data_IF_386862601781
#
_entry.id   IF_386862601781
#
_cell.length_a   1.000
_cell.length_b   1.000
_cell.length_c   1.000
_cell.angle_alpha   90.00
_cell.angle_beta   90.00
_cell.angle_gamma   90.00
#
_symmetry.space_group_name_H-M   'P 1'
#
loop_
_entity.id
_entity.type
_entity.pdbx_description
1 polymer ?
#
# COMPACT_ATOMS: atom_id res chain seq x y z
N UNK A 1 32.09 -27.10 -29.81
CA UNK A 1 31.84 -28.20 -28.70
C UNK A 1 33.06 -29.15 -29.64
N UNK A 2 34.01 -29.71 -28.60
CA UNK A 2 34.80 -30.47 -28.73
C UNK A 2 34.92 -31.82 -29.35
N UNK A 3 33.87 -31.79 -29.77
CA UNK A 3 33.05 -33.10 -30.43
C UNK A 3 33.74 -34.94 -29.57
N UNK A 4 34.21 -34.78 -28.37
CA UNK A 4 34.75 -35.98 -27.38
C UNK A 4 33.73 -36.66 -27.13
N UNK A 5 33.68 -38.41 -27.39
CA UNK A 5 32.67 -39.28 -26.92
C UNK A 5 32.84 -38.85 -25.58
N UNK A 6 31.65 -38.58 -24.49
CA UNK A 6 31.72 -38.67 -22.83
C UNK A 6 31.36 -40.45 -22.95
N UNK A 7 32.29 -41.05 -21.19
CA UNK A 7 31.84 -42.17 -21.47
C UNK A 7 30.61 -42.59 -21.25
N UNK A 8 29.97 -42.21 -21.07
CA UNK A 8 27.97 -42.32 -20.80
C UNK A 8 27.48 -42.45 -22.25
N UNK A 9 28.18 -41.90 -23.01
CA UNK A 9 27.61 -41.76 -24.62
C UNK A 9 28.04 -43.41 -25.03
N UNK A 10 29.19 -43.61 -24.16
CA UNK A 10 29.80 -44.67 -24.93
C UNK A 10 29.02 -46.17 -24.48
N UNK A 11 28.74 -46.16 -22.89
CA UNK A 11 27.58 -47.20 -22.66
C UNK A 11 26.44 -47.19 -23.15
N UNK A 12 26.09 -46.39 -23.29
CA UNK A 12 24.73 -45.93 -24.25
C UNK A 12 24.69 -46.67 -25.16
N UNK A 13 25.53 -46.48 -26.19
CA UNK A 13 25.87 -47.19 -27.40
C UNK A 13 26.38 -48.37 -27.38
N UNK A 14 27.09 -48.93 -26.47
CA UNK A 14 27.02 -50.64 -26.27
C UNK A 14 26.13 -51.25 -26.09
N UNK A 15 25.07 -50.31 -24.76
CA UNK A 15 24.25 -51.10 -24.28
C UNK A 15 22.75 -51.26 -25.76
N UNK A 16 22.70 -50.24 -26.39
CA UNK A 16 21.40 -50.14 -27.79
C UNK A 16 22.38 -50.64 -29.10
N UNK A 17 23.50 -50.72 -29.26
CA UNK A 17 23.68 -51.37 -31.15
C UNK A 17 24.15 -52.27 -30.68
N UNK A 18 23.48 -53.23 -31.85
CA UNK A 18 23.71 -54.90 -32.19
C UNK A 18 25.21 -54.52 -32.39
N UNK A 19 26.27 -55.69 -32.10
CA UNK A 19 27.60 -55.71 -32.33
C UNK A 19 27.25 -56.63 -33.91
N UNK A 20 27.34 -55.87 -34.91
CA UNK A 20 27.47 -56.31 -36.50
C UNK A 20 28.84 -56.68 -36.83
N UNK A 21 28.55 -57.99 -37.38
CA UNK A 21 30.08 -58.27 -38.12
C UNK A 21 30.55 -57.55 -39.43
N UNK A 22 31.67 -57.44 -39.81
CA UNK A 22 32.35 -56.57 -40.82
C UNK A 22 31.72 -56.28 -42.32
N UNK A 23 30.83 -57.22 -42.55
CA UNK A 23 29.84 -57.49 -43.85
C UNK A 23 28.43 -56.68 -43.38
N UNK A 24 27.83 -56.37 -42.53
CA UNK A 24 26.65 -55.80 -42.30
C UNK A 24 26.77 -54.94 -41.08
N UNK A 25 27.12 -53.56 -41.61
CA UNK A 25 27.18 -52.95 -40.26
C UNK A 25 26.23 -52.17 -39.63
N UNK A 26 25.74 -51.65 -38.59
CA UNK A 26 24.79 -50.77 -38.43
C UNK A 26 24.85 -49.33 -38.57
N UNK A 27 24.01 -48.78 -39.26
CA UNK A 27 23.52 -47.93 -39.99
C UNK A 27 23.58 -46.89 -38.44
N UNK A 28 24.05 -45.76 -38.57
CA UNK A 28 23.97 -44.42 -37.33
C UNK A 28 23.81 -43.03 -37.62
N UNK A 29 22.38 -42.51 -37.86
CA UNK A 29 22.26 -41.04 -37.88
C UNK A 29 23.32 -40.33 -36.86
N UNK A 30 23.63 -38.79 -37.08
CA UNK A 30 24.12 -38.49 -36.18
C UNK A 30 24.66 -36.82 -37.02
N UNK A 31 23.91 -35.54 -36.15
CA UNK A 31 24.28 -33.96 -36.17
C UNK A 31 25.54 -34.03 -36.89
N UNK A 32 26.83 -34.41 -36.12
CA UNK A 32 27.72 -33.62 -35.93
C UNK A 32 29.23 -34.60 -36.31
N UNK A 33 29.03 -34.14 -37.75
CA UNK A 33 30.87 -35.08 -38.46
C UNK A 33 31.64 -35.41 -37.24
N UNK A 34 32.10 -34.44 -36.42
CA UNK A 34 33.45 -34.37 -35.71
C UNK A 34 32.77 -35.53 -34.96
N UNK A 35 31.72 -35.59 -34.18
CA UNK A 35 31.13 -36.66 -33.08
C UNK A 35 31.15 -38.41 -33.81
N UNK A 36 30.64 -37.92 -35.15
CA UNK A 36 30.58 -39.15 -35.78
C UNK A 36 32.09 -40.08 -36.67
N UNK A 37 33.26 -38.80 -36.64
CA UNK A 37 34.44 -39.81 -36.68
C UNK A 37 35.34 -40.24 -35.11
N UNK A 38 34.67 -39.48 -34.33
CA UNK A 38 35.11 -39.84 -32.89
C UNK A 38 34.75 -41.56 -32.52
N UNK A 39 32.85 -41.32 -32.89
CA UNK A 39 32.79 -42.81 -32.31
C UNK A 39 32.69 -43.71 -33.71
N UNK A 40 33.21 -43.78 -34.57
CA UNK A 40 33.62 -44.54 -36.28
C UNK A 40 35.29 -45.30 -35.53
N UNK A 41 35.92 -44.31 -34.33
CA UNK A 41 37.29 -44.54 -34.10
C UNK A 41 37.02 -45.25 -32.85
N UNK A 42 35.98 -45.41 -31.98
CA UNK A 42 36.00 -46.43 -30.95
C UNK A 42 35.22 -47.82 -31.36
N UNK A 43 34.04 -47.36 -32.36
CA UNK A 43 32.99 -48.76 -32.72
C UNK A 43 33.35 -48.81 -34.19
N UNK A 44 34.08 -49.55 -34.48
CA UNK A 44 34.47 -50.26 -36.12
C UNK A 44 33.28 -50.73 -36.81
N UNK A 45 32.23 -51.25 -35.82
CA UNK A 45 31.14 -51.53 -36.57
C UNK A 45 29.67 -50.95 -36.75
N UNK A 46 30.16 -49.34 -36.64
CA UNK A 46 28.86 -48.39 -36.98
C UNK A 46 29.61 -47.79 -37.84
N UNK A 47 28.60 -47.82 -38.85
CA UNK A 47 28.43 -47.01 -39.74
C UNK A 47 27.62 -45.58 -39.50
N UNK A 48 28.73 -44.43 -38.88
CA UNK A 48 28.24 -42.81 -39.32
C UNK A 48 27.19 -42.42 -39.99
N UNK A 49 26.03 -42.18 -40.61
CA UNK A 49 25.71 -41.44 -42.07
C UNK A 49 25.56 -40.06 -41.07
N UNK A 50 25.93 -38.71 -42.30
CA UNK A 50 25.44 -37.04 -41.58
C UNK A 50 24.97 -36.96 -42.89
N UNK A 51 24.18 -37.64 -44.15
CA UNK A 51 23.77 -37.03 -45.27
C UNK A 51 22.52 -36.01 -44.62
N UNK A 52 22.02 -35.48 -45.55
CA UNK A 52 20.69 -34.63 -45.90
C UNK A 52 19.60 -35.59 -44.99
N UNK A 53 18.82 -36.23 -45.20
CA UNK A 53 17.99 -37.10 -45.41
C UNK A 53 18.41 -37.61 -43.53
N UNK A 54 19.67 -37.81 -42.74
CA UNK A 54 19.59 -38.02 -41.68
C UNK A 54 19.33 -36.46 -40.89
N UNK A 55 19.79 -35.26 -41.64
CA UNK A 55 19.43 -33.89 -40.81
C UNK A 55 18.01 -33.55 -40.41
N UNK A 56 17.23 -33.60 -41.56
CA UNK A 56 15.71 -33.80 -41.50
C UNK A 56 15.25 -34.71 -40.84
N UNK A 57 15.61 -35.84 -40.99
CA UNK A 57 15.14 -37.22 -39.51
C UNK A 57 15.22 -36.41 -37.77
N UNK A 58 16.61 -36.18 -38.15
CA UNK A 58 17.13 -35.29 -37.01
C UNK A 58 16.25 -34.19 -35.99
N UNK A 59 15.65 -33.42 -37.66
CA UNK A 59 14.89 -32.03 -37.42
C UNK A 59 13.45 -32.43 -37.17
N UNK A 60 12.78 -33.68 -37.48
CA UNK A 60 11.47 -34.04 -37.27
C UNK A 60 11.38 -34.34 -35.89
N UNK A 61 12.61 -35.03 -35.16
CA UNK A 61 12.94 -35.43 -34.19
C UNK A 61 13.05 -34.82 -33.03
N UNK A 62 13.51 -33.81 -33.17
CA UNK A 62 13.55 -32.19 -32.45
C UNK A 62 11.98 -31.77 -32.42
N UNK A 63 11.06 -31.11 -33.66
CA UNK A 63 10.12 -30.67 -33.72
C UNK A 63 9.47 -31.95 -32.68
N UNK A 64 9.11 -32.84 -33.05
CA UNK A 64 8.18 -33.59 -32.07
C UNK A 64 8.64 -34.37 -30.87
N UNK A 65 9.90 -33.72 -30.06
CA UNK A 65 10.72 -34.45 -28.97
C UNK A 65 9.70 -34.54 -27.64
N UNK A 66 8.62 -33.76 -27.79
CA UNK A 66 7.74 -33.79 -26.40
C UNK A 66 6.64 -34.74 -26.55
N UNK A 67 6.03 -35.45 -27.80
CA UNK A 67 5.44 -36.10 -28.27
C UNK A 67 5.85 -37.73 -28.32
N UNK A 68 7.04 -37.43 -28.52
CA UNK A 68 8.20 -38.90 -28.69
C UNK A 68 8.04 -39.30 -27.24
N UNK A 69 8.96 -38.24 -26.35
CA UNK A 69 9.25 -38.76 -24.95
C UNK A 69 7.96 -38.33 -24.08
N UNK A 70 7.41 -39.91 -24.36
CA UNK A 70 5.80 -40.11 -23.13
C UNK A 70 6.38 -40.04 -21.96
N UNK A 71 7.46 -40.00 -21.22
CA UNK A 71 7.55 -39.90 -19.47
C UNK A 71 8.19 -38.58 -19.10
N UNK A 72 7.92 -37.61 -19.87
CA UNK A 72 8.63 -36.07 -19.81
C UNK A 72 7.28 -35.15 -20.05
N UNK A 73 6.66 -34.61 -18.55
CA UNK A 73 5.67 -33.54 -18.76
C UNK A 73 6.19 -32.66 -19.74
N UNK A 74 4.74 -31.92 -19.92
CA UNK A 74 5.13 -30.73 -20.85
C UNK A 74 5.35 -29.53 -20.04
N UNK A 75 6.35 -28.63 -20.59
CA UNK A 75 7.15 -28.04 -19.89
C UNK A 75 9.06 -28.16 -19.43
N UNK A 76 8.92 -29.73 -18.94
CA UNK A 76 10.18 -29.99 -18.51
C UNK A 76 11.43 -29.59 -18.90
N UNK A 77 11.17 -30.29 -20.79
CA UNK A 77 12.17 -30.27 -21.64
C UNK A 77 12.90 -28.46 -22.10
N UNK A 78 12.00 -27.22 -21.67
CA UNK A 78 12.06 -26.01 -21.87
C UNK A 78 12.88 -25.63 -20.72
N UNK A 79 12.53 -25.96 -19.60
CA UNK A 79 13.54 -25.53 -18.34
C UNK A 79 14.98 -26.21 -18.06
N UNK A 80 14.74 -27.72 -18.72
CA UNK A 80 15.79 -28.29 -18.40
C UNK A 80 17.06 -27.33 -19.51
N UNK A 81 16.30 -26.77 -20.84
CA UNK A 81 17.13 -26.31 -22.01
C UNK A 81 17.74 -24.99 -21.47
N UNK A 82 16.51 -24.39 -20.51
CA UNK A 82 16.88 -22.82 -20.11
C UNK A 82 18.22 -22.93 -19.12
N UNK A 83 17.92 -24.32 -17.86
CA UNK A 83 18.60 -24.39 -17.20
C UNK A 83 20.51 -24.84 -17.46
N UNK A 84 20.74 -25.26 -18.63
CA UNK A 84 21.82 -26.00 -19.35
C UNK A 84 22.01 -25.20 -20.04
N UNK A 85 21.51 -24.41 -20.76
CA UNK A 85 22.12 -22.92 -21.31
C UNK A 85 22.56 -21.87 -20.44
N UNK A 86 21.96 -21.60 -19.78
CA UNK A 86 22.62 -20.97 -18.34
C UNK A 86 23.68 -21.54 -17.54
N UNK A 87 23.63 -22.52 -17.48
CA UNK A 87 25.01 -23.27 -17.24
C UNK A 87 26.44 -23.39 -17.74
N UNK A 88 26.01 -23.92 -18.70
CA UNK A 88 27.05 -24.02 -20.10
C UNK A 88 27.81 -22.53 -20.62
N UNK A 89 27.34 -21.31 -20.60
CA UNK A 89 27.06 -20.03 -20.68
C UNK A 89 28.08 -19.30 -19.57
N UNK A 90 27.85 -19.84 -18.81
CA UNK A 90 28.61 -19.06 -16.90
C UNK A 90 29.97 -19.96 -17.03
N UNK A 91 29.73 -21.02 -17.40
CA UNK A 91 30.95 -21.96 -17.75
C UNK A 91 32.13 -21.12 -18.66
N UNK A 92 31.60 -21.57 -19.77
CA UNK A 92 32.27 -21.07 -21.20
C UNK A 92 32.71 -19.12 -20.63
N UNK A 93 32.03 -18.45 -20.64
CA UNK A 93 32.29 -16.97 -20.39
C UNK A 93 33.30 -16.83 -19.22
N UNK A 94 33.79 -17.90 -18.59
CA UNK A 94 34.40 -17.76 -16.80
C UNK A 94 33.58 -16.69 -16.19
N UNK A 95 32.16 -16.64 -16.30
CA UNK A 95 31.94 -15.91 -15.46
C UNK A 95 32.20 -15.61 -13.65
N UNK A 96 33.24 -14.38 -13.49
CA UNK A 96 33.52 -14.70 -12.11
C UNK A 96 32.52 -14.20 -11.46
N UNK A 97 32.33 -14.79 -10.17
CA UNK A 97 31.36 -14.71 -8.99
C UNK A 97 32.24 -14.08 -8.36
N UNK A 98 33.35 -13.50 -7.85
CA UNK A 98 33.48 -12.64 -7.11
C UNK A 98 33.72 -11.00 -7.86
N UNK A 99 33.12 -11.01 -9.33
CA UNK A 99 32.73 -9.75 -9.75
C UNK A 99 31.02 -9.59 -10.05
N UNK A 100 30.61 -9.84 -8.78
CA UNK A 100 28.78 -9.88 -9.21
C UNK A 100 28.73 -8.12 -8.79
N UNK A 101 28.60 -7.61 -9.84
CA UNK A 101 28.10 -6.15 -9.19
C UNK A 101 26.48 -5.91 -9.65
N UNK A 102 25.95 -7.05 -9.82
CA UNK A 102 24.36 -7.08 -9.42
C UNK A 102 24.09 -7.20 -8.06
N UNK A 103 25.06 -8.09 -7.17
CA UNK A 103 24.77 -7.93 -5.93
C UNK A 103 24.87 -6.13 -5.11
N UNK A 104 25.41 -5.66 -5.43
CA UNK A 104 25.50 -4.70 -5.30
C UNK A 104 24.57 -3.38 -5.29
N UNK A 105 24.15 -4.21 -6.63
CA UNK A 105 22.93 -2.72 -7.54
C UNK A 105 21.73 -3.17 -6.71
N UNK A 106 21.19 -4.89 -6.39
CA UNK A 106 20.36 -4.84 -5.94
C UNK A 106 20.05 -5.27 -4.19
N UNK A 107 21.95 -5.07 -3.69
CA UNK A 107 22.02 -3.97 -2.86
C UNK A 107 20.85 -3.07 -2.54
N UNK A 108 20.71 -1.93 -3.04
CA UNK A 108 20.00 -0.61 -2.85
C UNK A 108 18.31 -1.25 -2.77
N UNK A 109 18.03 -2.36 -3.61
CA UNK A 109 16.90 -2.49 -3.76
C UNK A 109 15.90 -3.52 -3.30
N UNK A 110 16.07 -3.67 -2.50
CA UNK A 110 15.75 -4.69 -1.35
C UNK A 110 15.60 -5.95 -1.15
N UNK A 111 15.76 -6.57 -2.93
CA UNK A 111 15.50 -8.32 -3.20
C UNK A 111 16.63 -8.56 -3.09
N UNK A 112 17.36 -8.63 -2.03
CA UNK A 112 18.64 -9.55 -1.99
C UNK A 112 18.36 -11.28 -1.90
N UNK A 113 17.43 -11.42 -0.90
CA UNK A 113 16.85 -12.57 -0.30
C UNK A 113 16.06 -13.17 -1.37
N UNK A 114 15.36 -12.29 -2.54
CA UNK A 114 14.61 -13.21 -3.52
C UNK A 114 15.78 -14.06 -4.78
N UNK A 115 17.05 -13.48 -4.70
CA UNK A 115 17.55 -14.10 -5.54
C UNK A 115 18.02 -15.48 -5.53
N UNK A 116 18.18 -15.39 -3.80
CA UNK A 116 18.63 -17.09 -3.28
C UNK A 116 17.31 -17.95 -3.23
N UNK A 117 16.21 -17.32 -2.85
CA UNK A 117 14.80 -18.27 -2.93
C UNK A 117 13.45 -16.81 -3.60
N UNK A 118 13.17 -17.31 -4.69
CA UNK A 118 12.35 -16.27 -5.15
C UNK A 118 11.27 -16.47 -5.03
N UNK A 119 10.68 -17.95 -4.79
CA UNK A 119 9.54 -18.46 -5.19
C UNK A 119 9.20 -17.70 -2.96
N UNK A 120 9.99 -17.58 -2.66
CA UNK A 120 9.24 -16.81 -0.83
C UNK A 120 8.56 -15.88 -1.14
N UNK A 121 9.19 -14.75 -2.13
CA UNK A 121 8.34 -13.51 -2.31
C UNK A 121 7.34 -13.57 -3.27
N UNK A 122 6.83 -14.80 -3.42
CA UNK A 122 5.45 -14.92 -4.82
C UNK A 122 4.31 -15.18 -3.52
N UNK A 123 5.10 -16.58 -2.59
CA UNK A 123 4.08 -17.04 -1.51
C UNK A 123 3.63 -15.87 -0.71
N UNK A 124 4.55 -15.29 -0.15
CA UNK A 124 4.29 -14.72 1.25
C UNK A 124 4.46 -12.82 1.32
N UNK A 125 3.12 -12.97 0.49
CA UNK A 125 2.69 -11.20 0.38
C UNK A 125 3.33 -9.94 1.05
N UNK A 126 2.59 -10.48 2.70
CA UNK A 126 3.82 -9.13 3.55
C UNK A 126 5.24 -9.07 3.83
N UNK A 127 5.39 -8.03 4.15
CA UNK A 127 6.89 -7.72 4.30
C UNK A 127 7.35 -8.55 5.77
N UNK A 128 6.58 -8.53 6.80
CA UNK A 128 7.11 -8.31 7.69
C UNK A 128 6.95 -10.13 8.31
N UNK A 129 5.96 -10.96 7.77
CA UNK A 129 6.30 -12.24 7.85
C UNK A 129 7.51 -12.91 6.73
N UNK A 130 7.56 -12.11 5.87
CA UNK A 130 8.44 -12.43 5.11
C UNK A 130 9.77 -11.93 5.54
N UNK A 131 10.22 -11.20 6.28
CA UNK A 131 11.46 -11.14 6.76
C UNK A 131 11.44 -11.60 8.48
N UNK A 132 10.46 -11.93 8.75
CA UNK A 132 10.41 -13.15 9.91
C UNK A 132 10.77 -14.36 9.31
N UNK A 133 10.52 -15.17 8.16
CA UNK A 133 10.94 -16.26 7.78
C UNK A 133 12.19 -16.30 6.91
N UNK A 134 12.49 -15.33 6.57
CA UNK A 134 13.66 -14.64 6.20
C UNK A 134 15.11 -15.38 7.36
N UNK A 135 14.46 -15.16 8.36
CA UNK A 135 15.71 -14.88 9.65
C UNK A 135 15.31 -16.67 9.79
N UNK A 136 14.21 -17.04 10.06
CA UNK A 136 14.03 -18.56 10.19
C UNK A 136 14.49 -19.72 9.39
N UNK A 137 14.62 -19.56 8.31
CA UNK A 137 14.92 -20.38 6.82
C UNK A 137 16.25 -19.99 6.86
N UNK A 138 17.05 -19.26 6.76
CA UNK A 138 18.53 -18.83 6.11
C UNK A 138 18.68 -19.37 5.05
N UNK A 139 19.07 -20.87 4.89
CA UNK A 139 19.54 -21.13 3.72
C UNK A 139 18.71 -22.44 3.39
N UNK A 140 17.95 -22.28 1.83
CA UNK A 140 16.91 -23.05 1.35
C UNK A 140 17.72 -24.98 1.67
N UNK A 141 18.93 -25.03 2.12
CA UNK A 141 19.24 -26.30 2.04
C UNK A 141 19.11 -26.93 3.28
N UNK A 142 18.74 -25.78 4.43
CA UNK A 142 18.75 -26.33 6.06
C UNK A 142 17.24 -26.53 6.13
N UNK A 143 16.21 -26.46 4.96
CA UNK A 143 14.64 -26.50 5.19
C UNK A 143 14.50 -27.79 4.95
N UNK A 144 14.00 -28.67 6.80
CA UNK A 144 13.34 -30.15 6.63
C UNK A 144 12.23 -29.97 7.05
N UNK A 145 11.46 -31.46 6.85
CA UNK A 145 10.19 -31.25 7.66
C UNK A 145 9.60 -30.81 8.92
N UNK A 146 10.80 -30.50 10.30
CA UNK A 146 11.11 -30.47 11.15
C UNK A 146 10.70 -28.78 11.33
N UNK A 147 11.15 -28.21 10.94
CA UNK A 147 10.76 -26.94 10.50
C UNK A 147 9.39 -26.32 10.39
N UNK A 148 8.65 -26.80 9.64
CA UNK A 148 7.02 -26.77 9.19
C UNK A 148 6.36 -25.87 10.22
N UNK A 149 6.51 -26.29 11.79
CA UNK A 149 5.69 -26.06 12.94
C UNK A 149 5.90 -24.71 13.69
N UNK A 150 6.95 -24.33 12.86
CA UNK A 150 7.76 -22.92 12.95
C UNK A 150 7.42 -22.13 11.98
N UNK A 151 7.45 -22.07 11.06
CA UNK A 151 7.06 -21.60 9.82
C UNK A 151 5.38 -21.54 9.63
N UNK A 152 4.81 -22.48 10.40
CA UNK A 152 3.06 -22.48 10.55
C UNK A 152 3.10 -21.33 11.45
N UNK A 153 3.50 -20.82 12.56
CA UNK A 153 3.50 -20.32 13.65
C UNK A 153 3.62 -18.79 12.93
N UNK A 154 4.88 -19.03 12.33
CA UNK A 154 4.54 -17.35 11.30
C UNK A 154 3.72 -16.92 10.37
N UNK A 155 3.38 -17.91 9.79
CA UNK A 155 2.46 -17.52 8.96
C UNK A 155 1.33 -17.44 9.20
N UNK A 156 0.47 -17.62 10.56
CA UNK A 156 -0.55 -17.61 10.76
C UNK A 156 -1.74 -18.96 10.92
N UNK A 157 -1.16 -20.03 10.79
CA UNK A 157 -1.33 -21.33 11.43
C UNK A 157 -1.43 -22.02 9.40
N UNK A 158 -1.69 -21.45 8.79
CA UNK A 158 -2.22 -22.00 7.36
C UNK A 158 -0.97 -22.89 6.79
N UNK A 159 -1.03 -23.73 7.46
CA UNK A 159 -0.39 -24.67 7.31
C UNK A 159 0.08 -25.38 5.58
N UNK A 160 -1.25 -25.32 4.90
CA UNK A 160 -1.15 -25.76 3.56
C UNK A 160 0.10 -24.43 2.78
N UNK A 161 0.55 -22.79 3.19
CA UNK A 161 1.19 -22.33 2.47
C UNK A 161 2.51 -22.64 3.05
N UNK A 162 2.86 -23.38 4.71
CA UNK A 162 3.94 -24.06 4.93
C UNK A 162 4.56 -24.89 4.55
N UNK A 163 4.11 -25.68 4.03
CA UNK A 163 4.01 -26.93 3.51
C UNK A 163 4.52 -26.74 1.76
N UNK A 164 3.78 -25.60 1.16
CA UNK A 164 4.12 -25.16 -0.34
C UNK A 164 5.37 -24.59 0.00
N UNK A 165 5.91 -23.60 1.31
CA UNK A 165 7.10 -22.57 1.16
C UNK A 165 7.94 -24.23 1.08
N UNK A 166 8.16 -25.06 1.49
CA UNK A 166 9.37 -26.69 1.78
C UNK A 166 9.12 -27.29 0.60
N UNK A 167 8.29 -27.40 -0.22
CA UNK A 167 8.16 -27.98 -1.65
C UNK A 167 8.83 -27.31 -2.86
N UNK A 168 8.40 -25.78 -2.25
CA UNK A 168 9.11 -24.42 -3.37
C UNK A 168 10.78 -24.66 -2.96
N UNK A 169 11.43 -24.82 -1.41
CA UNK A 169 12.55 -24.58 -1.56
C UNK A 169 12.87 -25.86 -2.21
N UNK A 170 12.67 -27.22 -2.30
CA UNK A 170 12.82 -28.56 -2.80
C UNK A 170 13.25 -28.34 -4.49
N UNK A 171 12.27 -27.02 -4.80
CA UNK A 171 12.31 -27.32 -6.19
C UNK A 171 12.98 -25.82 -7.04
N UNK A 172 13.48 -25.09 -6.16
CA UNK A 172 13.69 -23.85 -5.94
C UNK A 172 15.03 -23.39 -6.73
N UNK A 173 15.17 -22.54 -7.97
CA UNK A 173 16.05 -22.25 -9.22
C UNK A 173 16.91 -21.60 -8.51
N UNK A 174 16.72 -20.83 -7.43
CA UNK A 174 17.54 -19.44 -6.86
C UNK A 174 18.53 -20.10 -6.56
N UNK A 175 19.87 -18.80 -6.61
CA UNK A 175 21.06 -19.22 -6.98
C UNK A 175 21.60 -19.46 -5.32
N UNK A 176 22.68 -20.51 -4.97
CA UNK A 176 23.23 -20.17 -3.99
C UNK A 176 23.91 -19.24 -2.90
N UNK A 177 24.07 -18.88 -2.02
CA UNK A 177 24.59 -17.34 -1.53
C UNK A 177 25.71 -17.92 -0.55
N UNK A 178 26.60 -17.27 -0.06
CA UNK A 178 28.15 -17.08 0.46
C UNK A 178 27.23 -16.66 1.98
N UNK A 179 27.69 -17.32 2.73
CA UNK A 179 27.70 -17.54 4.46
C UNK A 179 28.07 -16.14 4.92
N UNK A 180 28.86 -14.89 4.31
CA UNK A 180 28.73 -13.36 4.54
C UNK A 180 27.50 -13.21 4.27
N UNK A 181 27.37 -12.83 3.24
CA UNK A 181 25.77 -12.30 2.56
C UNK A 181 24.95 -12.47 3.38
N UNK A 182 24.59 -13.87 3.68
CA UNK A 182 23.67 -14.72 4.21
C UNK A 182 23.30 -14.45 5.72
N UNK A 183 24.62 -13.81 6.57
CA UNK A 183 24.44 -13.16 7.82
C UNK A 183 24.14 -11.64 7.65
N UNK A 184 24.67 -11.23 6.57
CA UNK A 184 24.15 -9.76 6.26
C UNK A 184 22.84 -9.52 6.11
N UNK A 185 22.06 -10.49 5.34
CA UNK A 185 20.68 -10.29 5.14
C UNK A 185 20.00 -11.03 6.16
N UNK A 186 20.52 -11.53 7.10
CA UNK A 186 19.67 -12.45 8.35
C UNK A 186 19.48 -10.66 9.59
N UNK A 187 20.79 -10.20 9.51
CA UNK A 187 21.27 -8.92 10.60
C UNK A 187 20.17 -7.81 10.02
N UNK A 188 19.81 -7.74 8.69
CA UNK A 188 19.35 -6.40 7.97
C UNK A 188 17.48 -7.34 8.12
N UNK A 189 16.89 -8.50 8.11
CA UNK A 189 15.68 -8.94 8.16
C UNK A 189 15.44 -8.86 9.82
N UNK A 190 16.36 -9.06 10.71
CA UNK A 190 16.49 -8.74 12.15
C UNK A 190 16.06 -7.05 12.43
N UNK A 191 16.67 -6.26 11.76
CA UNK A 191 16.67 -4.81 12.25
C UNK A 191 15.13 -4.19 11.32
N UNK A 192 15.07 -4.95 10.39
CA UNK A 192 13.36 -4.59 9.77
C UNK A 192 12.38 -5.06 10.99
N UNK A 193 12.26 -6.56 11.34
CA UNK A 193 11.52 -6.97 12.29
C UNK A 193 11.70 -5.56 13.21
N UNK A 194 12.64 -5.79 14.21
CA UNK A 194 12.88 -4.58 15.21
C UNK A 194 12.69 -3.18 15.15
N UNK A 195 12.28 -2.46 13.67
CA UNK A 195 11.95 -1.44 13.43
C UNK A 195 10.33 -1.53 13.24
N UNK A 196 9.80 -2.70 12.62
CA UNK A 196 7.99 -2.79 12.79
C UNK A 196 7.32 -3.40 14.43
N UNK A 197 8.21 -3.80 14.91
CA UNK A 197 7.94 -4.11 16.34
C UNK A 197 8.05 -2.69 17.39
N UNK A 198 9.00 -1.69 17.34
CA UNK A 198 9.32 -0.51 17.48
C UNK A 198 7.79 0.62 17.11
N UNK A 199 7.74 0.27 15.35
CA UNK A 199 6.24 0.97 15.02
C UNK A 199 4.97 0.06 15.71
N UNK A 200 4.99 -0.59 16.29
CA UNK A 200 3.87 -1.08 17.17
C UNK A 200 3.88 -0.73 18.19
N UNK A 201 4.87 -0.70 19.00
CA UNK A 201 5.16 0.02 20.06
C UNK A 201 4.90 1.57 20.64
N UNK A 202 5.21 2.37 19.00
CA UNK A 202 4.81 3.69 19.06
C UNK A 202 3.09 3.95 18.33
N UNK A 203 2.59 2.93 18.20
CA UNK A 203 1.73 3.23 18.00
C UNK A 203 0.44 2.65 19.10
N UNK A 204 1.11 2.01 20.05
CA UNK A 204 0.09 2.19 21.14
C UNK A 204 0.18 3.22 22.16
N UNK A 205 1.34 3.59 22.32
CA UNK A 205 1.81 4.79 22.53
C UNK A 205 1.48 5.73 22.07
N UNK A 206 0.86 6.18 20.49
CA UNK A 206 0.16 7.18 20.61
C UNK A 206 -1.06 6.99 20.53
N UNK A 207 -2.18 5.97 20.63
CA UNK A 207 -2.98 5.89 21.23
C UNK A 207 -3.20 6.20 23.05
N UNK A 208 -2.29 5.91 23.70
CA UNK A 208 -2.54 5.87 24.98
C UNK A 208 -1.68 7.53 25.54
N UNK A 209 -1.29 8.45 24.08
CA UNK A 209 -0.91 9.74 24.87
C UNK A 209 -2.31 10.45 24.09
N UNK A 210 -3.34 9.94 22.87
CA UNK A 210 -4.18 10.29 22.71
C UNK A 210 -5.45 10.66 23.37
N UNK A 211 -5.53 9.30 23.90
CA UNK A 211 -6.63 9.05 25.35
C UNK A 211 -6.78 10.31 26.08
N UNK A 212 -5.79 10.82 26.37
CA UNK A 212 -5.56 11.55 27.81
C UNK A 212 -5.18 12.78 27.45
N UNK A 213 -5.21 13.30 26.03
CA UNK A 213 -4.63 14.66 25.25
C UNK A 213 -6.10 14.90 24.66
N UNK A 214 -6.54 14.15 23.46
CA UNK A 214 -7.66 14.84 22.84
C UNK A 214 -8.78 13.38 22.30
N UNK A 215 -9.34 12.93 23.70
CA UNK A 215 -10.54 11.84 24.20
C UNK A 215 -11.58 12.57 22.25
N UNK A 216 -11.71 13.49 22.68
CA UNK A 216 -13.17 13.80 21.78
C UNK A 216 -12.88 13.58 20.13
N UNK A 217 -11.69 13.78 19.96
CA UNK A 217 -11.21 13.71 18.81
C UNK A 217 -10.92 12.58 18.18
N UNK A 218 -10.24 11.97 19.40
CA UNK A 218 -9.64 10.48 19.06
C UNK A 218 -11.31 9.50 18.78
N UNK A 219 -12.18 9.69 19.51
CA UNK A 219 -13.66 9.05 19.33
C UNK A 219 -14.35 9.19 17.58
N UNK A 220 -13.91 10.35 17.42
CA UNK A 220 -14.92 10.98 16.64
C UNK A 220 -14.24 10.45 14.84
N UNK A 221 -12.85 10.33 15.35
CA UNK A 221 -12.02 9.98 13.76
C UNK A 221 -10.82 8.99 13.93
N UNK A 222 -10.91 8.59 15.05
CA UNK A 222 -9.28 7.86 14.99
C UNK A 222 -8.14 8.48 15.66
N UNK A 223 -7.19 8.03 16.16
CA UNK A 223 -6.16 8.25 17.07
C UNK A 223 -5.24 8.79 15.79
N UNK A 224 -5.14 7.48 14.84
CA UNK A 224 -3.85 8.30 13.87
C UNK A 224 -4.61 9.56 12.83
N UNK A 225 -5.61 9.60 13.06
CA UNK A 225 -5.85 10.52 11.87
C UNK A 225 -6.26 12.24 12.91
N UNK A 226 -6.34 12.20 14.02
CA UNK A 226 -6.46 12.63 14.65
C UNK A 226 -5.33 13.38 15.16
N UNK A 227 -3.97 12.24 15.24
CA UNK A 227 -2.71 13.03 15.40
C UNK A 227 -1.97 13.62 14.10
N UNK A 228 -2.51 13.54 12.99
CA UNK A 228 -1.82 13.56 11.87
C UNK A 228 -2.66 15.21 11.69
N UNK A 229 -3.96 15.71 12.25
CA UNK A 229 -4.23 17.26 12.33
C UNK A 229 -3.68 17.46 13.36
N UNK A 230 -3.88 17.41 14.54
CA UNK A 230 -2.79 17.98 15.25
C UNK A 230 -1.38 18.43 14.69
N UNK A 231 -0.69 17.43 14.38
CA UNK A 231 0.88 17.32 13.98
C UNK A 231 0.70 18.41 12.51
N UNK A 232 -0.29 18.22 11.64
CA UNK A 232 -0.38 19.32 10.56
C UNK A 232 -1.20 20.87 11.08
N UNK A 233 -1.43 21.18 12.12
CA UNK A 233 -1.55 22.14 12.64
C UNK A 233 -0.80 23.01 13.70
N UNK A 234 0.20 22.25 13.77
CA UNK A 234 1.06 22.28 14.96
C UNK A 234 1.18 22.11 16.59
N UNK A 235 -0.30 22.33 17.06
CA UNK A 235 -0.55 22.17 18.15
C UNK A 235 -2.33 22.13 18.14
N UNK A 236 -2.73 21.32 19.13
CA UNK A 236 -4.06 21.72 19.05
C UNK A 236 -4.66 22.66 19.58
N UNK A 237 -4.11 23.55 19.94
CA UNK A 237 -4.22 25.05 20.15
C UNK A 237 -4.40 25.82 18.97
N UNK A 238 -3.42 25.57 17.84
CA UNK A 238 -3.65 25.83 16.63
C UNK A 238 -4.97 25.50 16.45
N UNK A 239 -5.36 23.92 15.79
CA UNK A 239 -6.21 23.35 15.32
C UNK A 239 -7.58 23.97 15.67
N UNK A 240 -7.40 23.95 17.10
CA UNK A 240 -9.14 24.67 17.81
C UNK A 240 -9.33 26.11 17.24
N UNK A 241 -8.37 26.86 16.86
CA UNK A 241 -8.29 28.02 16.63
C UNK A 241 -8.93 28.06 14.93
N UNK A 242 -8.32 26.95 14.18
CA UNK A 242 -8.79 26.97 13.08
C UNK A 242 -10.48 27.02 12.73
N UNK A 243 -10.73 27.95 11.33
CA UNK A 243 -12.27 27.52 10.85
C UNK A 243 -12.49 26.32 10.79
N UNK A 244 -13.69 25.08 10.75
CA UNK A 244 -14.23 24.10 10.30
C UNK A 244 -13.67 24.09 8.50
N UNK A 245 -13.74 25.18 7.89
CA UNK A 245 -13.25 25.33 6.29
C UNK A 245 -12.40 25.03 6.19
N UNK A 246 -11.26 25.36 6.80
CA UNK A 246 -9.78 25.19 6.78
C UNK A 246 -9.49 23.77 7.09
N UNK A 247 -9.96 23.08 8.31
CA UNK A 247 -9.82 21.96 8.70
C UNK A 247 -9.87 20.69 7.44
N UNK A 248 -11.75 21.16 6.73
CA UNK A 248 -11.86 20.53 6.13
C UNK A 248 -10.74 20.00 4.56
N UNK A 249 -9.60 20.79 4.32
CA UNK A 249 -8.73 21.05 3.22
C UNK A 249 -7.34 20.71 3.80
N UNK A 250 -7.53 20.54 5.51
CA UNK A 250 -5.91 20.74 6.36
C UNK A 250 -4.68 19.46 5.11
N UNK A 251 -3.75 19.78 4.41
CA UNK A 251 -3.11 19.13 3.89
C UNK A 251 -3.56 18.67 2.10
N UNK A 252 -4.61 19.02 2.06
CA UNK A 252 -4.89 19.33 0.26
C UNK A 252 -4.70 20.33 -0.09
N UNK A 253 -3.57 21.98 0.37
CA UNK A 253 -3.16 22.94 0.56
C UNK A 253 -2.82 23.18 -0.55
N UNK A 254 -1.72 22.37 -0.99
CA UNK A 254 -1.13 22.41 -2.35
C UNK A 254 -1.70 22.47 -3.55
N UNK A 255 -2.88 21.57 -3.26
CA UNK A 255 -3.69 21.06 -4.72
C UNK A 255 -4.74 22.39 -4.62
N UNK A 256 -5.36 22.84 -3.29
CA UNK A 256 -6.20 24.12 -3.43
C UNK A 256 -5.52 25.41 -4.33
N UNK A 257 -4.27 25.52 -3.73
CA UNK A 257 -3.36 26.77 -4.55
C UNK A 257 -2.58 26.50 -6.02
N UNK A 258 -2.94 25.53 -5.92
CA UNK A 258 -2.85 25.23 -7.71
C UNK A 258 -4.27 25.06 -8.56
N UNK A 259 -5.01 24.59 -7.90
CA UNK A 259 -6.45 25.43 -8.43
C UNK A 259 -6.95 26.55 -8.24
N UNK A 260 -6.32 27.33 -6.86
CA UNK A 260 -6.47 28.76 -7.31
C UNK A 260 -6.00 29.22 -8.34
N UNK A 261 -4.49 29.15 -8.76
CA UNK A 261 -4.09 29.32 -9.19
C UNK A 261 -4.45 29.07 -11.14
N UNK A 262 -4.91 28.36 -10.97
CA UNK A 262 -5.36 27.56 -12.68
C UNK A 262 -7.00 27.83 -12.66
N UNK A 263 -7.27 28.52 -11.93
CA UNK A 263 -8.79 28.29 -11.62
C UNK A 263 -9.68 26.97 -11.97
N UNK A 264 -8.83 26.14 -11.67
CA UNK A 264 -9.58 24.62 -11.43
C UNK A 264 -10.57 24.00 -10.73
N UNK A 265 -10.99 23.11 -10.53
CA UNK A 265 -11.98 22.54 -9.57
C UNK A 265 -10.78 22.40 -8.20
N UNK A 266 -11.53 23.16 -6.68
CA UNK A 266 -10.73 23.29 -5.86
C UNK A 266 -10.85 21.65 -5.21
N UNK A 267 -9.83 20.72 -4.83
CA UNK A 267 -9.89 19.64 -3.39
C UNK A 267 -11.11 20.25 -2.33
N UNK A 268 -12.11 19.09 -2.20
CA UNK A 268 -13.09 18.91 -1.47
C UNK A 268 -12.83 18.73 -0.23
N UNK A 269 -11.72 18.03 0.24
CA UNK A 269 -11.11 17.34 1.11
C UNK A 269 -9.64 17.03 1.39
N UNK A 270 -8.99 16.90 2.48
CA UNK A 270 -8.14 16.81 3.07
C UNK A 270 -7.35 15.61 4.06
N UNK A 271 -6.57 15.87 5.11
CA UNK A 271 -6.59 14.49 5.73
C UNK A 271 -7.66 13.74 6.39
N UNK A 272 -8.64 14.01 6.44
CA UNK A 272 -9.92 14.29 6.62
C UNK A 272 -10.24 12.77 5.97
N UNK A 273 -9.87 12.62 5.12
CA UNK A 273 -10.49 11.81 3.62
C UNK A 273 -10.04 9.81 4.53
N UNK A 274 -9.52 10.00 5.24
CA UNK A 274 -9.26 8.88 5.82
C UNK A 274 -9.57 8.40 6.80
N UNK A 275 -10.49 9.23 7.29
CA UNK A 275 -11.72 8.65 7.91
C UNK A 275 -13.02 7.69 7.42
N UNK A 276 -12.84 6.64 8.74
CA UNK A 276 -14.22 5.49 7.87
C UNK A 276 -15.21 5.93 7.63
N UNK A 277 -16.04 7.08 8.17
CA UNK A 277 -17.12 7.87 7.48
C UNK A 277 -16.69 8.24 6.22
N UNK A 278 -15.95 9.05 5.40
CA UNK A 278 -15.79 9.26 4.14
C UNK A 278 -15.61 7.86 3.45
N UNK A 279 -14.96 6.82 4.04
CA UNK A 279 -14.83 6.08 3.15
C UNK A 279 -16.33 5.12 2.67
N UNK A 280 -16.92 5.02 4.08
CA UNK A 280 -18.28 4.22 3.89
C UNK A 280 -19.49 5.28 2.94
N UNK A 281 -19.41 6.69 2.85
CA UNK A 281 -20.14 7.55 2.27
C UNK A 281 -20.40 7.15 0.56
N UNK A 282 -21.41 7.10 -0.13
CA UNK A 282 -21.15 7.36 -1.21
C UNK A 282 -20.54 8.39 -1.98
N UNK A 283 -20.05 8.28 -3.55
CA UNK A 283 -19.63 9.52 -4.02
C UNK A 283 -19.84 10.88 -4.10
N UNK A 284 -21.08 11.02 -4.44
CA UNK A 284 -21.85 12.41 -4.86
C UNK A 284 -22.17 12.90 -3.21
N UNK A 285 -22.09 11.87 -1.92
CA UNK A 285 -22.37 13.03 -0.89
C UNK A 285 -20.77 13.10 0.18
N UNK A 286 -19.68 12.44 -0.17
CA UNK A 286 -18.51 12.50 0.43
C UNK A 286 -18.09 13.70 0.89
N UNK A 287 -18.44 14.49 -0.10
CA UNK A 287 -18.28 16.39 0.20
C UNK A 287 -18.79 16.88 1.04
N UNK A 288 -20.46 16.57 1.17
CA UNK A 288 -21.08 16.77 2.05
C UNK A 288 -20.78 16.46 3.62
N UNK A 289 -20.94 14.99 3.84
CA UNK A 289 -20.22 14.14 5.34
C UNK A 289 -19.15 15.03 5.14
N UNK A 290 -18.30 15.24 4.55
CA UNK A 290 -16.87 15.72 4.88
C UNK A 290 -16.63 17.21 5.25
N UNK A 291 -17.54 18.05 4.92
CA UNK A 291 -18.23 19.43 5.87
C UNK A 291 -18.72 19.06 7.13
N UNK A 292 -19.36 17.83 7.36
CA UNK A 292 -20.04 17.76 8.23
C UNK A 292 -19.24 17.52 9.80
N UNK A 293 -18.22 16.45 9.04
CA UNK A 293 -17.65 15.33 10.00
C UNK A 293 -16.52 17.00 10.37
N UNK A 294 -16.18 17.92 9.61
CA UNK A 294 -15.36 18.56 9.62
C UNK A 294 -15.82 19.95 10.83
N UNK A 295 -16.72 20.39 10.44
CA UNK A 295 -17.87 21.10 12.04
C UNK A 295 -17.69 20.33 12.94
N UNK A 296 -17.99 18.82 12.86
CA UNK A 296 -17.84 18.22 14.44
C UNK A 296 -16.17 18.35 15.39
N UNK A 297 -15.39 18.15 13.90
CA UNK A 297 -14.37 17.64 14.39
C UNK A 297 -13.42 19.06 15.09
N UNK A 298 -14.13 20.54 14.51
CA UNK A 298 -13.80 21.51 14.86
C UNK A 298 -14.20 21.58 16.42
N UNK A 299 -15.56 21.47 16.64
CA UNK A 299 -15.93 21.72 18.39
C UNK A 299 -15.60 20.44 19.00
N UNK A 300 -14.86 19.47 18.69
CA UNK A 300 -14.60 18.62 19.35
C UNK A 300 -12.56 18.34 19.48
N UNK A 301 -12.33 19.52 19.07
CA UNK A 301 -11.42 19.98 19.55
C UNK A 301 -11.01 21.22 20.11
N UNK A 302 -12.32 22.12 20.06
CA UNK A 302 -12.11 22.53 21.03
C UNK A 302 -12.52 22.33 22.62
N UNK A 303 -13.47 21.66 22.58
CA UNK A 303 -13.54 20.98 24.05
C UNK A 303 -12.17 20.15 24.47
N UNK A 304 -11.72 19.68 23.71
CA UNK A 304 -10.34 18.78 24.00
C UNK A 304 -9.65 19.82 24.22
N UNK A 305 -9.16 21.15 24.00
CA UNK A 305 -8.39 21.80 24.10
C UNK A 305 -8.42 22.76 25.18
N UNK A 306 -10.19 23.36 25.60
CA UNK A 306 -10.62 24.19 26.30
C UNK A 306 -11.07 23.52 27.87
N UNK A 307 -10.94 22.14 27.80
CA UNK A 307 -11.25 21.59 29.20
C UNK A 307 -10.47 21.16 29.98
N UNK A 308 -10.09 21.61 31.52
CA UNK A 308 -8.97 21.28 32.32
C UNK A 308 -8.98 19.39 32.32
N UNK A 309 -10.15 19.01 32.13
CA UNK A 309 -9.91 17.14 31.94
C UNK A 309 -11.30 17.02 31.16
N UNK A 310 -10.80 16.48 30.22
CA UNK A 310 -11.64 15.92 28.68
C UNK A 310 -12.12 14.91 28.94
N UNK A 311 -13.59 14.86 28.65
CA UNK A 311 -14.55 13.58 29.14
C UNK A 311 -14.28 13.03 27.72
N UNK A 312 -14.62 11.93 27.63
CA UNK A 312 -15.01 10.92 25.95
C UNK A 312 -16.51 11.26 25.61
N UNK A 313 -17.31 11.73 26.58
CA UNK A 313 -18.58 11.59 26.16
C UNK A 313 -19.21 12.62 25.08
N UNK A 314 -18.73 13.78 25.06
CA UNK A 314 -18.67 14.86 23.93
C UNK A 314 -18.34 13.64 22.31
N UNK A 315 -17.62 13.61 22.49
CA UNK A 315 -16.90 12.36 21.30
C UNK A 315 -17.86 11.32 20.98
N UNK A 316 -18.53 10.61 21.99
CA UNK A 316 -19.33 9.53 22.16
C UNK A 316 -20.80 10.02 20.89
N UNK A 317 -21.19 11.13 21.41
CA UNK A 317 -22.11 11.58 21.09
C UNK A 317 -21.93 12.79 19.46
N UNK A 318 -21.01 13.24 19.60
CA UNK A 318 -20.78 14.13 18.23
C UNK A 318 -20.56 12.87 16.73
N UNK A 319 -19.96 11.44 17.41
CA UNK A 319 -19.78 10.50 16.38
C UNK A 319 -21.17 9.97 15.95
N UNK A 320 -22.33 9.11 16.83
CA UNK A 320 -23.57 9.23 17.07
C UNK A 320 -24.23 9.90 16.20
N UNK A 321 -24.05 11.58 16.25
CA UNK A 321 -24.62 12.12 15.63
C UNK A 321 -23.60 12.21 13.37
N UNK A 322 -22.95 11.82 13.65
CA UNK A 322 -21.84 11.84 12.15
C UNK A 322 -22.64 10.58 11.53
N UNK A 323 -22.41 9.56 12.31
CA UNK A 323 -23.72 8.08 12.07
C UNK A 323 -24.68 8.60 11.95
N UNK A 324 -26.18 9.02 12.31
CA UNK A 324 -26.92 9.45 11.95
C UNK A 324 -27.16 10.14 10.74
N UNK A 325 -26.10 11.14 10.24
CA UNK A 325 -26.11 12.07 9.21
C UNK A 325 -26.08 11.51 7.93
N UNK A 326 -24.57 10.03 8.14
CA UNK A 326 -24.76 8.73 7.16
C UNK A 326 -25.87 8.16 6.74
N UNK A 327 -26.46 7.64 7.87
CA UNK A 327 -27.97 7.02 7.51
C UNK A 327 -28.74 8.18 7.16
N UNK A 328 -28.83 8.97 7.29
CA UNK A 328 -29.71 10.01 6.68
C UNK A 328 -29.68 10.43 5.08
N UNK A 329 -28.39 9.90 4.90
CA UNK A 329 -28.20 10.14 3.29
C UNK A 329 -28.31 9.03 2.49
N UNK A 330 -28.77 7.38 3.17
CA UNK A 330 -29.27 6.25 2.72
C UNK A 330 -30.49 6.13 3.35
N UNK A 331 -31.18 6.44 4.41
CA UNK A 331 -32.34 6.00 4.17
C UNK A 331 -33.44 7.29 4.47
N UNK A 332 -33.17 8.29 4.37
CA UNK A 332 -33.88 9.94 4.57
C UNK A 332 -34.44 10.47 5.69
N UNK A 333 -33.94 9.58 6.97
CA UNK A 333 -34.06 9.76 8.92
C UNK A 333 -33.60 10.82 8.64
N UNK A 334 -34.63 11.59 9.55
CA UNK A 334 -34.09 13.11 9.85
C UNK A 334 -33.07 12.99 10.83
N UNK A 335 -31.54 13.50 10.77
CA UNK A 335 -30.93 13.41 12.17
C UNK A 335 -31.27 14.39 13.40
N UNK A 336 -30.74 14.05 14.37
CA UNK A 336 -31.09 14.52 15.95
C UNK A 336 -30.58 15.92 15.77
N UNK A 337 -31.30 17.17 16.28
CA UNK A 337 -30.61 18.33 16.34
C UNK A 337 -29.34 18.83 17.28
N UNK A 338 -28.53 19.29 16.80
CA UNK A 338 -27.35 19.46 17.95
C UNK A 338 -27.75 20.19 18.91
N UNK A 339 -28.64 20.85 19.17
CA UNK A 339 -28.91 21.41 20.58
C UNK A 339 -29.41 20.44 21.71
N UNK A 340 -29.88 19.21 21.34
CA UNK A 340 -30.93 18.16 22.15
C UNK A 340 -29.64 17.04 22.22
N UNK A 341 -29.07 16.92 21.80
CA UNK A 341 -27.43 16.12 21.89
C UNK A 341 -26.82 17.04 22.85
N UNK A 342 -26.18 17.80 22.39
CA UNK A 342 -25.06 18.39 23.45
C UNK A 342 -25.79 18.60 24.92
N UNK A 343 -26.94 18.61 25.13
CA UNK A 343 -28.09 19.04 26.10
C UNK A 343 -27.82 17.59 27.04
N UNK A 344 -27.83 16.31 25.93
CA UNK A 344 -27.82 14.94 26.49
C UNK A 344 -26.50 14.70 26.85
N UNK A 345 -25.31 14.80 26.12
CA UNK A 345 -23.98 15.41 26.74
C UNK A 345 -23.62 16.00 28.08
N UNK A 346 -24.28 16.82 28.18
CA UNK A 346 -23.87 18.13 29.18
C UNK A 346 -24.64 17.04 30.23
N UNK A 347 -25.71 16.94 30.22
CA UNK A 347 -26.54 16.15 31.50
C UNK A 347 -25.71 14.74 31.84
N UNK A 348 -25.34 13.82 30.93
CA UNK A 348 -24.26 12.92 31.43
C UNK A 348 -22.47 13.62 32.14
N UNK A 349 -22.39 14.01 31.51
CA UNK A 349 -21.09 14.74 32.60
C UNK A 349 -21.46 15.36 33.48
N UNK A 350 -22.29 16.15 33.64
CA UNK A 350 -23.32 16.50 34.82
C UNK A 350 -23.57 15.08 36.01
N UNK A 351 -24.19 14.29 35.73
CA UNK A 351 -24.59 13.03 36.37
C UNK A 351 -23.05 12.50 36.57
N UNK A 352 -22.01 12.44 36.02
CA UNK A 352 -20.87 11.96 36.12
C UNK A 352 -20.34 12.32 37.74
N UNK A 353 -19.76 13.97 37.22
CA UNK A 353 -19.29 14.73 37.90
C UNK A 353 -20.17 14.55 39.80
N UNK A 354 -21.33 14.65 39.77
CA UNK A 354 -22.11 14.18 40.57
C UNK A 354 -21.64 13.24 41.68
N UNK A 355 -20.90 12.28 40.63
CA UNK A 355 -20.54 10.96 41.67
C UNK A 355 -19.24 11.38 42.55
N UNK A 356 -18.07 11.99 42.23
CA UNK A 356 -16.92 12.48 42.45
C UNK A 356 -17.18 13.80 43.06
N UNK A 357 -17.76 13.72 44.79
CA UNK A 357 -17.70 14.60 44.65
C UNK A 357 -17.24 15.85 45.48
N UNK A 358 -16.91 17.35 44.85
CA UNK A 358 -16.92 18.54 45.92
C UNK A 358 -18.42 19.39 45.40
N UNK A 359 -19.01 19.48 46.53
CA UNK A 359 -19.69 20.66 46.44
C UNK A 359 -19.27 22.19 47.15
N UNK A 360 -19.09 22.94 45.92
CA UNK A 360 -19.77 24.13 46.08
C UNK A 360 -19.72 25.19 45.09
N UNK A 361 -20.78 26.10 45.10
CA UNK A 361 -20.79 27.23 45.06
C UNK A 361 -20.34 27.83 43.02
N UNK A 362 -21.33 27.31 42.13
CA UNK A 362 -21.17 28.30 40.67
C UNK A 362 -22.75 28.52 40.58
N UNK A 363 -23.69 28.43 41.02
CA UNK A 363 -25.20 28.90 40.78
C UNK A 363 -25.32 30.65 41.22
N UNK A 364 -25.07 31.02 39.40
CA UNK A 364 -25.81 32.73 39.31
C UNK A 364 -26.56 32.52 37.96
N UNK A 365 -27.56 31.81 37.42
CA UNK A 365 -28.69 32.71 36.99
C UNK A 365 -28.28 33.08 35.67
N UNK A 366 -28.77 32.18 34.52
CA UNK A 366 -29.10 33.05 33.35
C UNK A 366 -30.83 31.82 33.24
N UNK A 367 -31.50 32.72 34.06
CA UNK A 367 -33.10 32.06 33.54
C UNK A 367 -33.70 33.16 32.83
N UNK A 368 -34.37 32.95 31.45
CA UNK A 368 -35.19 34.10 31.05
C UNK A 368 -36.40 34.00 31.67
N UNK A 369 -37.47 35.09 31.92
CA UNK A 369 -38.28 35.37 30.90
C UNK A 369 -39.17 36.92 31.28
N UNK A 370 -39.57 37.11 29.91
CA UNK A 370 -40.30 38.41 29.75
C UNK A 370 -41.60 38.24 30.25
N UNK A 371 -41.89 39.59 30.66
CA UNK A 371 -43.25 40.00 31.06
C UNK A 371 -43.39 41.71 31.31
N UNK A 372 -43.85 42.25 30.21
CA UNK A 372 -44.28 43.63 30.68
C UNK A 372 -45.49 43.89 30.98
N UNK A 373 -45.86 44.59 32.27
CA UNK A 373 -46.89 45.78 32.54
C UNK A 373 -46.31 46.72 33.21
N UNK A 374 -46.02 47.48 32.87
CA UNK A 374 -46.90 49.07 33.14
C UNK A 374 -47.23 50.00 34.06
N UNK A 375 -46.80 51.03 33.72
CA UNK A 375 -47.32 52.40 34.35
C UNK A 375 -46.93 53.72 33.58
N UNK A 376 -48.17 53.78 32.95
CA UNK A 376 -49.17 55.29 32.81
C UNK A 376 -49.24 56.29 32.52
N UNK A 377 -50.38 56.88 31.77
CA UNK A 377 -50.28 57.92 31.44
C UNK A 377 -50.31 58.24 29.78
N UNK A 378 -51.25 58.66 29.35
CA UNK A 378 -51.84 59.31 27.58
C UNK A 378 -51.53 61.08 27.35
N UNK A 379 -51.10 61.54 26.57
CA UNK A 379 -52.00 62.03 25.25
C UNK A 379 -51.03 62.16 23.81
N UNK A 380 -51.62 62.12 22.80
CA UNK A 380 -52.13 62.40 21.76
C UNK A 380 -51.12 63.27 21.04
N UNK A 381 -50.92 63.00 19.70
CA UNK A 381 -51.06 63.92 18.65
C UNK A 381 -49.79 64.07 17.74
N UNK A 382 -49.27 63.53 17.00
CA UNK A 382 -48.86 64.02 15.17
C UNK A 382 -48.89 65.88 15.56
N UNK A 383 -47.53 66.26 14.87
CA UNK A 383 -47.91 67.41 13.62
C UNK A 383 -46.00 67.52 14.01
N UNK A 384 -45.60 68.50 12.84
CA UNK A 384 -44.47 68.87 12.18
C UNK A 384 -42.96 68.50 12.28
N UNK A 385 -42.32 68.10 11.19
CA UNK A 385 -42.06 68.63 10.11
C UNK A 385 -41.35 70.36 10.36
N UNK A 386 -39.61 70.15 9.56
CA UNK A 386 -38.70 71.02 9.09
C UNK A 386 -38.16 71.79 10.21
N UNK A 387 -36.98 72.25 9.92
CA UNK A 387 -35.69 73.06 10.23
C UNK A 387 -34.83 72.68 11.64
N UNK A 388 -33.27 72.70 11.14
CA UNK A 388 -32.50 73.19 10.25
C UNK A 388 -31.20 71.86 9.98
N UNK A 389 -30.76 72.44 8.42
CA UNK A 389 -29.90 72.57 8.13
C UNK A 389 -28.10 72.65 9.03
N UNK A 390 -27.50 72.32 8.85
CA UNK A 390 -25.38 71.89 7.96
C UNK A 390 -25.46 71.03 8.16
N UNK A 391 -24.13 70.12 7.30
CA UNK A 391 -23.76 70.75 5.88
C UNK A 391 -23.47 69.54 5.03
N UNK A 392 -22.96 70.02 3.63
CA UNK A 392 -22.04 69.06 2.41
C UNK A 392 -21.41 68.09 3.11
N UNK A 393 -20.93 66.88 2.41
CA UNK A 393 -20.82 66.77 1.04
C UNK A 393 -19.12 67.03 0.15
N UNK A 394 -18.68 66.23 -0.14
CA UNK A 394 -19.11 65.01 -1.27
C UNK A 394 -17.49 63.95 -1.58
N UNK A 395 -17.44 62.68 -1.87
CA UNK A 395 -17.63 62.10 -2.92
C UNK A 395 -15.86 62.62 -4.20
N UNK A 396 -15.79 61.62 -5.40
CA UNK A 396 -15.98 60.14 -5.94
C UNK A 396 -15.25 59.80 -6.26
N UNK A 397 -15.62 58.11 -6.38
CA UNK A 397 -15.92 58.07 -8.11
C UNK A 397 -14.97 57.85 -8.64
N UNK A 398 -15.67 56.87 -9.78
CA UNK A 398 -15.22 56.33 -11.47
C UNK A 398 -15.09 56.81 -12.91
N UNK A 399 -14.01 56.09 -13.90
CA UNK A 399 -14.99 55.94 -14.49
C UNK A 399 -14.31 54.67 -15.61
N UNK A 400 -15.37 53.88 -16.30
CA UNK A 400 -15.12 52.66 -17.18
C UNK A 400 -14.74 52.88 -18.16
N UNK A 401 -14.21 52.31 -19.44
CA UNK A 401 -14.34 51.53 -20.54
C UNK A 401 -13.22 50.78 -20.91
N UNK A 402 -12.90 49.64 -21.78
CA UNK A 402 -13.80 49.26 -22.75
C UNK A 402 -13.34 47.80 -23.21
N UNK A 403 -14.13 47.35 -24.45
CA UNK A 403 -13.30 46.04 -25.35
C UNK A 403 -12.60 46.13 -26.53
N UNK A 404 -11.23 45.67 -26.77
CA UNK A 404 -11.65 44.05 -27.56
C UNK A 404 -10.50 43.46 -27.97
N UNK A 405 -10.28 42.27 -28.72
CA UNK A 405 -9.63 41.37 -29.07
C UNK A 405 -8.03 41.96 -29.29
N UNK A 406 -7.65 40.49 -29.32
CA UNK A 406 -6.03 40.07 -29.56
C UNK A 406 -5.96 38.59 -29.89
N UNK A 407 -6.02 38.42 -31.33
CA UNK A 407 -6.29 36.50 -31.63
C UNK A 407 -4.78 36.43 -32.00
N UNK A 408 -3.92 35.79 -31.37
CA UNK A 408 -2.56 35.14 -31.94
C UNK A 408 -3.13 33.68 -32.29
N UNK A 409 -2.55 33.40 -33.71
CA UNK A 409 -2.66 31.75 -33.74
C UNK A 409 -1.09 31.01 -33.52
N UNK A 410 -1.11 29.83 -32.79
CA UNK A 410 0.30 28.54 -33.12
C UNK A 410 -0.44 27.32 -33.02
N UNK A 411 0.09 26.21 -33.49
CA UNK A 411 -0.37 25.33 -34.24
C UNK A 411 -0.67 23.88 -33.00
N UNK A 412 -1.77 23.14 -33.47
CA UNK A 412 -1.41 21.63 -32.77
C UNK A 412 -0.33 20.81 -33.93
N UNK A 413 -0.22 20.49 -32.78
CA UNK A 413 0.87 18.91 -33.68
C UNK A 413 -0.08 17.62 -33.89
N UNK A 414 -0.22 16.95 -34.93
CA UNK A 414 -0.88 15.86 -35.26
C UNK A 414 -0.18 14.60 -34.98
N UNK A 415 -0.66 13.57 -34.00
CA UNK A 415 -0.25 12.41 -33.86
C UNK A 415 -0.82 11.21 -34.75
N UNK A 416 -0.46 11.03 -35.71
CA UNK A 416 -0.96 9.67 -36.75
C UNK A 416 -0.43 8.49 -35.98
N UNK A 417 -1.77 7.41 -36.72
CA UNK A 417 -1.38 5.77 -36.77
C UNK A 417 -0.53 5.63 -35.98
#
# INVERSE_FOLDING_TARGET
>A
MTGIVNDHLKAFLEMNVPKGKKKSKSALGLSDKNLACAIKAEFPFIECQTSEVVQDLLRGVRLHGEKLLKQLQPGDLAQAQLGLGHSYSRAKVKFNVNRSDNMIIQAIALEWYSWHFPELSRLVADSQQYARLTRLIQNKSNLTDENLHDITALVGDDSAIAQSIIDAAKISMGQDISDVDLQNIVTFADRVVSLADHRKRLHIYLIDKMSVVAPNLAELIGEVVGARLISHAGSLTNLAKYPASTLQILGAEKALFRALKTKGNTPKYGLIYHSSFIGRAGLKNKGRISRFLANKCSIASRIDNFTDTPTTKFGEVLRKQVEERLSFYESGVPPTKNADAMREAMDFVLASVSVGGIASNARTDIETKDSDEEVDVKSSKKEKKRKRKSIADEEEEKPKKSKKDKKVKKPKVEVGS
#
